data_IF_987328909055
#
_entry.id   IF_987328909055
#
_cell.length_a   1.000
_cell.length_b   1.000
_cell.length_c   1.000
_cell.angle_alpha   90.00
_cell.angle_beta   90.00
_cell.angle_gamma   90.00
#
_symmetry.space_group_name_H-M   'P 1'
#
loop_
_entity.id
_entity.type
_entity.pdbx_description
1 polymer ?
#
# COMPACT_ATOMS: atom_id res chain seq x y z
N UNK A 1 -4.84 -13.17 14.61
CA UNK A 1 -4.79 -12.09 14.79
C UNK A 1 -6.14 -11.63 13.85
N UNK A 2 -7.59 -10.97 15.07
CA UNK A 2 -8.55 -10.33 14.44
C UNK A 2 -8.23 -9.15 13.98
N UNK A 3 -8.34 -8.78 13.04
CA UNK A 3 -7.85 -7.34 12.52
C UNK A 3 -9.02 -6.64 13.19
N UNK A 4 -9.04 -6.02 14.54
CA UNK A 4 -9.86 -4.77 15.02
C UNK A 4 -10.06 -3.67 14.30
N UNK A 5 -9.66 -3.23 13.25
CA UNK A 5 -9.98 -1.94 12.47
C UNK A 5 -9.62 -1.17 13.03
N UNK A 6 -8.37 -1.19 14.39
CA UNK A 6 -8.00 -0.13 14.70
C UNK A 6 -7.89 1.27 14.34
N UNK A 7 -6.53 0.96 13.12
CA UNK A 7 -5.70 1.56 12.46
C UNK A 7 -7.04 2.03 11.37
N UNK A 8 -7.91 1.34 10.83
CA UNK A 8 -8.90 2.22 9.86
C UNK A 8 -10.02 3.44 10.46
N UNK A 9 -10.50 2.86 11.99
CA UNK A 9 -11.22 3.38 12.97
C UNK A 9 -10.74 5.02 12.74
N UNK A 10 -9.44 5.36 13.12
CA UNK A 10 -8.63 6.47 13.29
C UNK A 10 -9.51 7.83 11.96
N UNK A 11 -9.33 6.79 10.74
CA UNK A 11 -10.02 7.67 9.40
C UNK A 11 -11.28 7.91 9.63
N UNK A 12 -12.35 6.52 9.92
CA UNK A 12 -13.78 6.78 9.59
C UNK A 12 -14.00 5.43 10.69
N UNK A 13 -14.78 5.66 11.54
CA UNK A 13 -16.04 4.98 12.04
C UNK A 13 -16.98 4.12 11.19
N UNK A 14 -17.53 5.06 9.96
CA UNK A 14 -18.55 4.68 9.40
C UNK A 14 -18.81 3.33 8.66
N UNK A 15 -19.73 1.67 8.88
CA UNK A 15 -19.48 0.51 8.38
C UNK A 15 -19.18 0.48 7.09
N UNK A 16 -19.67 1.06 6.63
CA UNK A 16 -19.49 1.16 4.42
C UNK A 16 -18.27 1.04 4.28
N UNK A 17 -17.50 2.33 4.96
CA UNK A 17 -15.90 2.59 5.20
C UNK A 17 -15.16 1.35 5.14
N UNK A 18 -15.45 0.82 6.52
CA UNK A 18 -15.06 -0.50 7.05
C UNK A 18 -15.09 -1.92 6.19
N UNK A 19 -16.59 -1.93 5.89
CA UNK A 19 -16.73 -3.01 4.94
C UNK A 19 -16.37 -3.20 3.54
N UNK A 20 -15.18 -1.74 3.30
CA UNK A 20 -14.27 -2.09 1.98
C UNK A 20 -12.99 -1.89 1.69
N UNK A 21 -12.69 -2.06 3.22
CA UNK A 21 -11.07 -2.05 3.61
C UNK A 21 -10.18 -3.34 4.21
N UNK A 22 -9.60 -3.95 3.81
CA UNK A 22 -9.00 -5.08 4.48
C UNK A 22 -7.55 -4.71 4.68
N UNK A 23 -7.20 -4.20 5.80
CA UNK A 23 -5.98 -3.89 6.43
C UNK A 23 -5.44 -5.41 6.98
N UNK A 24 -4.18 -5.47 6.30
CA UNK A 24 -3.43 -6.81 6.42
C UNK A 24 -1.78 -6.93 7.29
N UNK A 25 -1.38 -5.59 7.00
CA UNK A 25 0.14 -5.45 6.98
C UNK A 25 0.59 -4.17 7.55
N UNK A 26 1.70 -3.65 8.60
CA UNK A 26 2.15 -2.57 8.60
C UNK A 26 3.41 -2.33 7.34
N UNK A 27 3.17 -0.86 6.90
CA UNK A 27 3.89 -0.59 5.92
C UNK A 27 4.83 -0.02 6.00
N UNK A 28 4.94 0.80 7.37
CA UNK A 28 6.46 1.16 8.07
C UNK A 28 6.74 1.33 9.89
N UNK A 29 7.53 1.62 10.04
CA UNK A 29 7.84 1.54 11.35
C UNK A 29 7.64 2.56 12.46
N UNK A 30 6.79 3.61 11.47
CA UNK A 30 6.28 4.60 12.46
C UNK A 30 4.77 4.84 12.56
N UNK A 31 4.11 3.24 12.03
CA UNK A 31 2.71 2.87 11.91
C UNK A 31 1.68 3.11 10.96
N UNK A 32 2.22 3.77 9.40
CA UNK A 32 1.55 3.47 8.46
C UNK A 32 1.14 1.77 8.09
N UNK A 33 -0.23 1.65 7.42
CA UNK A 33 -0.52 0.21 7.31
C UNK A 33 -1.15 -0.04 5.86
N UNK A 34 -0.83 -1.28 5.22
CA UNK A 34 -1.43 -1.30 3.79
C UNK A 34 -2.58 -1.96 4.40
N UNK A 35 -4.09 -1.64 2.99
CA UNK A 35 -5.32 -2.17 3.24
C UNK A 35 -4.97 -2.82 1.56
N UNK A 36 -6.00 -3.28 1.52
CA UNK A 36 -6.86 -4.16 0.15
C UNK A 36 -8.04 -3.27 0.04
N UNK A 37 -8.31 -2.72 -0.98
CA UNK A 37 -9.29 -1.86 -1.62
C UNK A 37 -10.51 -2.55 -2.09
N UNK A 38 -11.44 -2.68 -1.83
CA UNK A 38 -13.00 -3.68 -2.54
C UNK A 38 -12.97 -2.18 -3.05
N UNK A 39 -12.84 -1.51 -4.31
CA UNK A 39 -13.48 -1.00 -5.60
C UNK A 39 -15.26 -1.51 -5.84
N UNK A 40 -15.80 -2.32 -5.28
CA UNK A 40 -17.51 -2.65 -5.57
C UNK A 40 -17.36 -3.27 -7.08
N UNK A 41 -16.59 -3.46 -7.63
CA UNK A 41 -16.22 -4.32 -8.94
C UNK A 41 -16.49 -6.10 -8.65
N UNK A 42 -16.68 -6.64 -7.89
CA UNK A 42 -17.00 -7.44 -7.33
C UNK A 42 -15.87 -8.55 -7.87
N UNK A 43 -14.90 -7.97 -8.32
CA UNK A 43 -13.01 -8.94 -8.68
C UNK A 43 -12.98 -9.27 -7.24
N UNK A 44 -11.97 -10.70 -7.75
CA UNK A 44 -11.42 -11.63 -6.74
C UNK A 44 -10.20 -10.46 -5.54
N UNK A 45 -10.40 -10.46 -4.36
CA UNK A 45 -9.02 -9.91 -3.67
C UNK A 45 -7.94 -9.81 -4.30
N UNK A 46 -7.35 -11.16 -4.95
CA UNK A 46 -5.88 -11.03 -5.94
C UNK A 46 -6.13 -9.69 -6.56
N UNK A 47 -6.95 -9.23 -7.29
CA UNK A 47 -7.25 -7.98 -8.20
C UNK A 47 -7.44 -6.60 -7.56
N UNK A 48 -7.45 -6.65 -6.63
CA UNK A 48 -8.23 -5.12 -5.94
C UNK A 48 -6.52 -4.92 -5.66
N UNK A 49 -7.02 -2.67 -5.53
CA UNK A 49 -5.81 -2.50 -5.43
C UNK A 49 -5.58 -2.05 -3.83
N UNK A 50 -4.20 -2.25 -3.82
CA UNK A 50 -3.85 -2.06 -2.63
C UNK A 50 -3.52 -0.64 -2.11
N UNK A 51 -3.92 0.29 -0.75
CA UNK A 51 -3.98 1.83 -0.53
C UNK A 51 -2.85 1.47 0.77
N UNK A 52 -2.33 2.84 0.48
CA UNK A 52 -1.43 2.64 2.12
C UNK A 52 -2.00 3.87 2.84
N UNK A 53 -2.50 3.42 4.15
CA UNK A 53 -2.77 5.11 5.28
C UNK A 53 -1.31 5.42 5.93
N UNK A 54 -1.28 6.57 6.00
CA UNK A 54 0.02 7.43 6.58
C UNK A 54 -0.53 7.23 7.71
N UNK A 55 0.30 7.16 8.98
CA UNK A 55 -0.14 7.36 10.08
C UNK A 55 0.32 8.64 10.24
N UNK A 56 1.20 9.83 9.26
CA UNK A 56 1.50 11.09 9.43
C UNK A 56 0.16 11.98 8.63
N UNK A 57 -0.54 11.09 8.16
CA UNK A 57 -1.22 11.51 6.73
C UNK A 57 -1.41 11.18 5.72
N UNK A 58 -1.76 11.70 4.83
CA UNK A 58 -1.56 10.82 3.73
C UNK A 58 -2.24 9.62 3.06
N UNK A 59 -2.98 9.28 1.71
CA UNK A 59 -3.63 8.03 1.49
C UNK A 59 -3.62 7.64 0.10
N UNK A 60 -2.66 6.92 -0.06
CA UNK A 60 -2.29 6.71 -1.73
C UNK A 60 -2.56 5.17 -2.00
N UNK A 61 -3.06 5.11 -3.16
CA UNK A 61 -2.88 3.46 -4.03
C UNK A 61 -1.74 3.57 -4.29
N UNK A 62 -0.73 2.63 -3.64
CA UNK A 62 0.51 2.12 -4.45
C UNK A 62 0.40 0.90 -5.07
N UNK A 63 -0.37 -0.17 -5.14
CA UNK A 63 -0.13 -1.16 -5.94
C UNK A 63 -2.00 -1.34 -6.77
N UNK A 64 -1.72 -1.85 -8.25
CA UNK A 64 -2.95 -2.44 -8.57
C UNK A 64 -3.24 -3.82 -7.83
N UNK A 65 -2.75 -4.66 -7.13
CA UNK A 65 -2.93 -5.66 -6.59
C UNK A 65 -1.69 -6.43 -5.81
N UNK A 66 -1.91 -7.36 -4.97
CA UNK A 66 -1.38 -7.75 -4.05
C UNK A 66 0.26 -8.41 -4.94
N UNK A 67 0.33 -8.87 -6.27
CA UNK A 67 1.21 -9.51 -6.58
C UNK A 67 2.25 -8.20 -6.75
N UNK A 68 1.92 -6.59 -7.71
CA UNK A 68 2.56 -5.68 -7.60
C UNK A 68 3.10 -5.44 -6.27
N UNK A 69 2.27 -5.26 -5.16
CA UNK A 69 3.39 -5.30 -4.04
C UNK A 69 4.16 -5.77 -3.46
N UNK A 70 4.07 -6.96 -3.36
CA UNK A 70 5.60 -8.23 -3.65
C UNK A 70 6.54 -7.42 -4.01
N UNK A 71 6.05 -7.11 -5.72
CA UNK A 71 7.40 -6.60 -6.86
C UNK A 71 7.89 -5.04 -5.78
N UNK A 72 7.33 -4.03 -5.31
CA UNK A 72 7.62 -2.83 -4.74
C UNK A 72 8.69 -3.55 -3.46
N UNK A 73 8.02 -4.36 -3.07
CA UNK A 73 8.79 -4.95 -2.03
C UNK A 73 10.19 -5.21 -1.77
N UNK A 74 10.37 -5.69 -3.46
CA UNK A 74 11.93 -6.46 -3.79
C UNK A 74 13.00 -4.58 -3.62
N UNK A 75 12.34 -3.48 -4.27
CA UNK A 75 12.96 -2.49 -3.69
C UNK A 75 13.90 -2.55 -2.26
N UNK A 76 13.28 -3.67 -1.13
CA UNK A 76 14.16 -3.35 0.44
C UNK A 76 14.60 -2.20 0.87
N UNK A 77 13.35 -1.78 0.65
CA UNK A 77 12.65 -0.16 1.68
C UNK A 77 11.43 -0.22 2.51
N UNK A 78 11.25 0.33 3.49
CA UNK A 78 9.72 0.94 4.16
C UNK A 78 9.20 1.92 2.75
N UNK A 79 7.93 1.76 2.84
CA UNK A 79 7.67 3.12 1.95
C UNK A 79 7.43 4.30 3.30
N UNK A 80 7.62 5.27 2.14
CA UNK A 80 7.45 6.79 2.82
C UNK A 80 5.62 6.84 2.58
N UNK A 81 5.50 7.67 3.26
CA UNK A 81 3.87 8.20 2.83
C UNK A 81 4.15 9.56 3.35
N UNK A 82 3.04 10.39 2.96
CA UNK A 82 2.99 11.78 3.18
C UNK A 82 1.81 12.33 2.88
N UNK A 83 1.74 13.55 2.91
CA UNK A 83 0.13 14.27 2.27
C UNK A 83 0.61 14.34 0.81
N UNK A 84 1.06 14.60 -0.06
CA UNK A 84 1.19 14.95 -1.33
C UNK A 84 2.13 13.61 -1.70
N UNK A 85 2.08 12.42 -1.33
CA UNK A 85 2.75 11.76 -2.33
C UNK A 85 3.12 10.23 -1.31
N UNK A 86 4.12 9.40 -2.17
CA UNK A 86 4.32 8.00 -1.28
C UNK A 86 5.51 7.93 -2.20
N UNK A 87 6.68 6.91 -2.13
CA UNK A 87 7.61 6.53 -2.52
C UNK A 87 8.78 5.90 -1.34
N UNK A 88 9.28 5.34 -2.16
CA UNK A 88 10.29 4.63 -1.33
C UNK A 88 11.43 5.04 -1.91
N UNK A 89 12.78 4.67 -1.11
CA UNK A 89 13.94 5.58 -0.84
C UNK A 89 14.61 4.73 -0.36
N UNK A 90 16.13 4.79 -1.33
CA UNK A 90 17.06 4.41 -0.52
C UNK A 90 18.25 5.07 -0.16
N UNK A 91 19.11 5.27 1.25
CA UNK A 91 19.75 6.17 1.10
C UNK A 91 21.09 5.53 1.50
N UNK A 92 21.96 6.21 0.66
CA UNK A 92 23.52 5.65 0.09
C UNK A 92 24.43 5.73 1.14
N UNK A 93 23.64 6.06 2.67
CA UNK A 93 24.81 5.94 3.42
C UNK A 93 24.04 5.60 4.47
N UNK A 94 23.16 5.26 4.79
CA UNK A 94 22.44 4.64 5.73
C UNK A 94 21.74 3.12 5.59
N UNK A 95 21.21 2.60 4.35
CA UNK A 95 21.19 1.61 3.56
C UNK A 95 21.64 0.28 4.46
N UNK A 96 21.14 -0.86 5.12
CA UNK A 96 21.41 -1.60 5.04
C UNK A 96 20.30 -3.11 4.52
N UNK A 97 21.16 -3.62 3.68
CA UNK A 97 20.44 -4.74 3.04
C UNK A 97 19.49 -5.59 4.12
N UNK A 98 18.97 -6.42 3.59
CA UNK A 98 17.75 -6.79 4.79
C UNK A 98 18.14 -8.44 4.81
N UNK A 99 18.02 -8.77 5.54
CA UNK A 99 18.66 -9.90 5.69
C UNK A 99 18.32 -11.29 5.22
N UNK A 100 17.12 -11.29 4.91
CA UNK A 100 16.62 -12.59 3.88
C UNK A 100 16.24 -12.21 2.26
N UNK A 101 17.14 -10.83 2.11
CA UNK A 101 16.33 -9.98 0.86
C UNK A 101 16.52 -11.23 -0.35
N UNK A 102 17.63 -12.21 -0.19
CA UNK A 102 18.00 -12.89 -1.49
C UNK A 102 17.03 -14.19 -1.48
N UNK A 103 16.56 -14.41 -0.08
CA UNK A 103 15.41 -15.50 -0.02
C UNK A 103 14.47 -15.18 -0.87
N UNK A 104 13.64 -13.86 -0.17
CA UNK A 104 12.44 -13.25 -0.59
C UNK A 104 12.90 -13.21 -2.44
N UNK A 105 14.17 -12.68 -2.72
CA UNK A 105 14.10 -12.27 -3.79
C UNK A 105 13.76 -13.59 -4.98
N UNK A 106 14.76 -15.01 -4.70
CA UNK A 106 14.64 -16.02 -5.09
C UNK A 106 12.60 -16.65 -5.13
N UNK A 107 12.29 -16.62 -4.28
CA UNK A 107 10.80 -16.79 -3.91
C UNK A 107 9.84 -15.95 -4.95
N UNK A 108 10.35 -15.01 -4.88
CA UNK A 108 9.45 -13.90 -5.97
C UNK A 108 9.20 -14.27 -7.42
N UNK A 109 11.18 -14.56 -7.60
CA UNK A 109 11.48 -14.74 -9.11
C UNK A 109 10.16 -16.26 -9.11
N UNK A 110 10.83 -17.48 -8.30
CA UNK A 110 10.49 -18.27 -8.92
C UNK A 110 8.44 -18.53 -9.07
N UNK A 111 8.03 -17.78 -8.39
CA UNK A 111 6.83 -18.06 -7.78
C UNK A 111 5.48 -17.06 -8.98
N UNK A 112 5.72 -15.83 -9.40
CA UNK A 112 5.72 -14.35 -10.28
C UNK A 112 6.42 -14.14 -11.67
N UNK A 113 8.01 -14.68 -10.94
CA UNK A 113 8.61 -14.65 -12.47
C UNK A 113 8.98 -12.89 -12.58
N UNK A 114 9.21 -12.67 -11.33
CA UNK A 114 9.55 -10.87 -10.80
C UNK A 114 10.48 -10.70 -10.59
N UNK A 115 11.37 -9.90 -11.12
CA UNK A 115 12.72 -9.57 -10.71
C UNK A 115 12.99 -8.30 -9.64
N UNK A 116 14.14 -7.86 -9.09
CA UNK A 116 14.12 -6.81 -8.21
C UNK A 116 13.58 -5.55 -9.08
N UNK A 117 12.96 -4.79 -8.16
CA UNK A 117 12.95 -3.86 -8.65
C UNK A 117 13.71 -2.41 -8.66
N UNK A 118 13.83 -1.45 -9.41
CA UNK A 118 15.07 -0.64 -9.46
C UNK A 118 14.16 1.15 -8.91
N UNK A 119 13.02 1.10 -10.11
CA UNK A 119 12.13 2.36 -10.10
C UNK A 119 10.89 1.74 -9.66
N UNK A 120 10.80 1.94 -8.47
CA UNK A 120 9.44 1.49 -7.73
C UNK A 120 8.01 2.34 -8.16
N UNK A 121 8.69 4.17 -8.54
CA UNK A 121 7.59 4.78 -8.83
C UNK A 121 6.85 4.71 -10.25
N UNK A 122 7.34 4.11 -10.99
CA UNK A 122 6.77 3.84 -12.47
C UNK A 122 5.68 2.67 -12.28
N UNK A 123 5.96 2.16 -11.40
CA UNK A 123 4.75 1.26 -11.07
C UNK A 123 4.04 1.44 -10.00
N UNK A 124 3.98 2.13 -9.07
CA UNK A 124 3.24 3.02 -8.08
C UNK A 124 2.18 3.95 -8.67
N UNK A 125 3.01 4.72 -9.89
CA UNK A 125 2.44 6.00 -11.00
C UNK A 125 1.25 4.97 -11.82
N UNK A 126 1.54 4.33 -12.41
CA UNK A 126 0.82 3.20 -13.45
C UNK A 126 -0.60 3.11 -12.31
N UNK A 127 -0.65 2.65 -10.86
CA UNK A 127 -1.64 1.92 -10.18
C UNK A 127 -2.35 3.55 -9.80
N UNK A 128 -1.71 4.43 -9.64
CA UNK A 128 -2.19 5.51 -9.36
C UNK A 128 -2.97 6.04 -10.28
N UNK A 129 -2.69 6.18 -11.16
CA UNK A 129 -3.51 6.32 -12.62
C UNK A 129 -4.85 5.68 -13.06
N UNK A 130 -4.44 4.80 -12.52
CA UNK A 130 -6.17 4.19 -13.05
C UNK A 130 -7.20 4.27 -11.71
N UNK A 131 -6.47 4.20 -10.50
CA UNK A 131 -7.48 3.73 -9.25
C UNK A 131 -7.47 4.99 -8.34
N UNK A 132 -6.68 5.92 -8.48
CA UNK A 132 -6.20 7.14 -7.17
C UNK A 132 -7.39 8.34 -6.96
N UNK A 133 -8.03 8.54 -8.36
CA UNK A 133 -8.92 9.37 -8.59
C UNK A 133 -10.26 8.35 -8.06
N UNK A 134 -10.81 7.73 -8.34
CA UNK A 134 -11.56 6.91 -7.99
C UNK A 134 -11.86 6.28 -6.60
N UNK A 135 -10.72 6.30 -5.83
CA UNK A 135 -10.56 6.47 -4.30
C UNK A 135 -10.61 7.53 -3.73
N UNK A 136 -10.13 8.25 -4.08
CA UNK A 136 -10.22 9.81 -3.70
C UNK A 136 -11.82 9.99 -3.53
N UNK A 137 -12.45 10.04 -4.88
CA UNK A 137 -14.06 10.30 -4.95
C UNK A 137 -14.54 9.44 -3.81
N UNK A 138 -14.61 8.20 -3.96
CA UNK A 138 -14.84 7.15 -2.83
C UNK A 138 -14.64 7.54 -1.23
N UNK A 139 -13.01 7.76 -0.74
CA UNK A 139 -12.74 8.35 0.41
C UNK A 139 -13.15 9.44 0.70
N UNK A 140 -13.25 10.40 -0.28
CA UNK A 140 -13.97 11.82 0.27
C UNK A 140 -15.51 11.95 1.03
N UNK A 141 -15.95 10.87 0.76
CA UNK A 141 -17.41 10.42 1.21
C UNK A 141 -17.26 10.01 2.73
N UNK A 142 -16.33 9.87 3.05
CA UNK A 142 -15.97 9.10 4.66
C UNK A 142 -15.38 10.09 5.66
N UNK A 143 -14.50 10.79 5.01
CA UNK A 143 -13.11 11.48 5.17
C UNK A 143 -13.23 12.60 4.62
N UNK A 144 -12.98 14.17 5.34
CA UNK A 144 -12.82 15.18 4.96
C UNK A 144 -11.70 15.62 5.53
N UNK A 145 -10.91 16.18 5.53
CA UNK A 145 -9.90 17.19 6.24
C UNK A 145 -10.60 18.62 6.55
N UNK A 146 -11.69 18.69 7.71
CA UNK A 146 -12.14 19.58 7.73
C UNK A 146 -11.73 20.34 9.03
N UNK A 147 -10.75 20.84 8.62
CA UNK A 147 -9.85 21.66 9.65
C UNK A 147 -9.88 21.66 11.75
#
# INVERSE_FOLDING_TARGET
>A
MIDDKLGLKSWSEDPAFLAQLYSFAQANGSGSFYAIWNDGTAKPMSEMPIVVFGDEGGVHIVAENFVQLLHLLTFDTEIHVDFDGVYFYKDEEDYEESEDLEEFLDWVKENYGLDQIEEPDELMEAAQSKYQAVFEDWFGQYYSDEE
#
